data_IF_543437863074
#
_entry.id   IF_543437863074
#
_cell.length_a   1.000
_cell.length_b   1.000
_cell.length_c   1.000
_cell.angle_alpha   90.00
_cell.angle_beta   90.00
_cell.angle_gamma   90.00
#
_symmetry.space_group_name_H-M   'P 1'
#
loop_
_entity.id
_entity.type
_entity.pdbx_description
1 polymer ?
#
# COMPACT_ATOMS: atom_id res chain seq x y z
N UNK A 1 70.22 3.48 -58.70
CA UNK A 1 69.74 4.39 -57.89
C UNK A 1 68.60 4.14 -57.20
N UNK A 2 69.21 4.31 -55.58
CA UNK A 2 68.11 3.97 -54.49
C UNK A 2 66.92 4.76 -54.26
N UNK A 3 65.74 3.63 -53.79
CA UNK A 3 64.79 4.96 -53.47
C UNK A 3 64.17 3.68 -52.31
N UNK A 4 64.81 4.11 -50.75
CA UNK A 4 64.68 3.21 -49.27
C UNK A 4 63.11 3.98 -49.63
N UNK A 5 62.35 3.16 -48.93
CA UNK A 5 61.35 3.30 -48.20
C UNK A 5 60.99 2.47 -46.74
N UNK A 6 60.71 3.41 -46.04
CA UNK A 6 60.98 3.24 -44.67
C UNK A 6 59.87 2.93 -44.14
N UNK A 7 59.46 1.56 -43.10
CA UNK A 7 58.75 0.91 -42.86
C UNK A 7 58.24 1.66 -41.55
N UNK A 8 56.89 2.01 -41.79
CA UNK A 8 55.81 2.85 -41.15
C UNK A 8 55.04 1.77 -39.92
N UNK A 9 55.09 2.09 -38.52
CA UNK A 9 54.21 0.93 -37.44
C UNK A 9 53.49 1.56 -37.28
N UNK A 10 52.55 0.56 -38.20
CA UNK A 10 50.51 0.86 -37.41
C UNK A 10 50.16 0.60 -36.01
N UNK A 11 50.24 1.76 -35.04
CA UNK A 11 49.80 2.01 -33.64
C UNK A 11 48.48 1.50 -34.10
N UNK A 12 47.83 0.24 -33.69
CA UNK A 12 46.59 -0.05 -32.98
C UNK A 12 46.11 0.67 -32.25
N UNK A 13 45.51 2.24 -31.95
CA UNK A 13 45.00 2.68 -30.89
C UNK A 13 43.80 2.20 -30.41
N UNK A 14 43.41 0.96 -29.55
CA UNK A 14 42.00 0.48 -29.18
C UNK A 14 42.22 1.12 -28.64
N UNK A 15 40.57 2.47 -28.87
CA UNK A 15 39.65 3.01 -27.82
C UNK A 15 38.89 2.74 -27.09
N UNK A 16 39.10 1.88 -25.49
CA UNK A 16 38.51 1.32 -24.36
C UNK A 16 37.09 2.47 -24.31
N UNK A 17 36.50 2.86 -25.00
CA UNK A 17 34.74 3.08 -24.81
C UNK A 17 34.09 2.46 -23.45
N UNK A 18 34.58 2.95 -22.15
CA UNK A 18 34.08 3.37 -21.16
C UNK A 18 32.48 3.40 -21.23
N UNK A 19 31.54 2.54 -20.97
CA UNK A 19 29.98 2.84 -20.97
C UNK A 19 29.66 2.85 -20.09
N UNK A 20 29.60 4.39 -18.90
CA UNK A 20 29.54 4.38 -18.19
C UNK A 20 27.95 4.41 -18.08
N UNK A 21 27.58 3.30 -17.24
CA UNK A 21 25.91 2.95 -16.83
C UNK A 21 25.93 3.82 -15.65
N UNK A 22 25.46 4.95 -15.76
CA UNK A 22 25.46 5.79 -14.70
C UNK A 22 23.82 5.39 -14.82
N UNK A 23 23.61 4.76 -13.42
CA UNK A 23 21.62 4.79 -13.16
C UNK A 23 20.82 5.69 -13.34
N UNK A 24 20.69 5.56 -14.74
CA UNK A 24 19.56 6.83 -14.28
C UNK A 24 18.61 6.67 -13.41
N UNK A 25 18.71 7.28 -12.26
CA UNK A 25 17.92 7.83 -11.47
C UNK A 25 16.72 8.02 -11.98
N UNK A 26 15.91 7.53 -12.74
CA UNK A 26 14.59 7.87 -13.09
C UNK A 26 13.81 8.64 -11.68
N UNK A 27 13.59 9.43 -11.96
CA UNK A 27 12.53 10.56 -10.61
C UNK A 27 11.48 9.57 -10.77
N UNK A 28 10.97 9.11 -9.65
CA UNK A 28 9.62 8.96 -9.97
C UNK A 28 8.53 9.44 -10.60
N UNK A 29 8.21 8.95 -11.47
CA UNK A 29 6.48 8.94 -11.98
C UNK A 29 5.17 9.01 -11.31
N UNK A 30 4.44 9.60 -11.95
CA UNK A 30 2.75 9.47 -11.13
C UNK A 30 2.53 8.32 -12.82
N UNK A 31 1.71 7.49 -12.97
CA UNK A 31 1.12 6.66 -13.58
C UNK A 31 -0.31 6.33 -13.37
N UNK A 32 -0.70 6.19 -14.63
CA UNK A 32 -2.13 5.43 -14.67
C UNK A 32 -2.63 4.42 -13.18
N UNK A 33 -3.20 4.36 -12.60
CA UNK A 33 -3.95 3.48 -11.86
C UNK A 33 -3.89 2.36 -12.01
N UNK A 34 -3.76 2.19 -13.16
CA UNK A 34 -4.40 0.48 -13.67
C UNK A 34 -3.06 0.12 -14.61
N UNK A 35 -2.06 0.65 -14.46
CA UNK A 35 -0.49 0.70 -14.67
C UNK A 35 0.57 0.64 -13.61
N UNK A 36 0.01 0.60 -12.23
CA UNK A 36 0.46 0.06 -11.37
C UNK A 36 0.79 -1.02 -11.10
N UNK A 37 1.95 -1.72 -10.78
CA UNK A 37 1.99 -3.42 -10.82
C UNK A 37 2.36 -3.43 -9.64
N UNK A 38 1.84 -4.18 -8.92
CA UNK A 38 1.58 -4.02 -7.52
C UNK A 38 2.84 -5.16 -6.93
N UNK A 39 3.08 -5.44 -6.00
CA UNK A 39 3.70 -6.79 -4.97
C UNK A 39 3.60 -7.56 -4.95
N UNK A 40 4.16 -9.33 -5.24
CA UNK A 40 3.79 -10.08 -4.46
C UNK A 40 3.65 -10.06 -2.97
N UNK A 41 2.91 -11.02 -2.00
CA UNK A 41 2.77 -10.90 -1.07
C UNK A 41 4.21 -11.43 -0.45
N UNK A 42 4.69 -10.41 0.50
CA UNK A 42 5.91 -10.19 1.18
C UNK A 42 5.89 -9.65 2.49
N UNK A 43 6.34 -10.25 3.46
CA UNK A 43 6.45 -9.86 4.28
C UNK A 43 7.52 -10.15 5.56
N UNK A 44 8.13 -9.64 6.73
CA UNK A 44 9.25 -10.25 7.06
C UNK A 44 9.47 -11.73 7.46
N UNK A 45 10.60 -12.66 7.82
CA UNK A 45 10.57 -13.66 8.31
C UNK A 45 10.62 -13.65 9.77
N UNK A 46 9.92 -14.72 10.19
CA UNK A 46 9.88 -14.81 11.97
C UNK A 46 8.22 -14.00 12.46
N UNK A 47 8.50 -13.97 13.55
CA UNK A 47 7.01 -13.50 14.66
C UNK A 47 6.24 -12.47 13.45
N UNK A 48 6.88 -11.66 13.28
CA UNK A 48 6.32 -10.27 13.11
C UNK A 48 5.36 -11.00 11.57
N UNK A 49 5.88 -11.66 10.73
CA UNK A 49 5.33 -11.84 9.00
C UNK A 49 4.23 -12.91 9.95
N UNK A 50 4.81 -14.08 10.31
CA UNK A 50 3.85 -14.97 11.08
C UNK A 50 2.45 -13.92 11.52
N UNK A 51 2.25 -13.15 12.08
CA UNK A 51 1.26 -12.55 13.04
C UNK A 51 0.55 -11.46 11.63
N UNK A 52 1.10 -10.85 10.86
CA UNK A 52 0.86 -10.34 9.35
C UNK A 52 -0.22 -11.33 9.02
N UNK A 53 0.46 -12.30 8.58
CA UNK A 53 -0.63 -13.70 8.00
C UNK A 53 -1.59 -13.98 8.32
N UNK A 54 -1.65 -14.67 9.50
CA UNK A 54 -2.47 -15.00 10.83
C UNK A 54 -3.45 -14.09 10.79
N UNK A 55 -2.94 -12.99 10.88
CA UNK A 55 -4.60 -11.72 11.25
C UNK A 55 -4.62 -10.66 9.91
N UNK A 56 -3.94 -11.30 8.45
CA UNK A 56 -4.81 -10.78 7.44
C UNK A 56 -6.25 -10.33 7.43
N UNK A 57 -7.11 -9.37 7.05
CA UNK A 57 -8.06 -9.40 7.12
C UNK A 57 -8.97 -9.65 5.62
N UNK A 58 -9.99 -9.73 6.01
CA UNK A 58 -11.05 -10.29 4.77
C UNK A 58 -11.24 -8.70 4.07
N UNK A 59 -11.71 -8.19 2.92
CA UNK A 59 -12.46 -7.27 2.72
C UNK A 59 -13.33 -7.52 1.98
N UNK A 60 -14.49 -7.07 2.43
CA UNK A 60 -15.98 -7.31 1.87
C UNK A 60 -16.35 -5.70 0.75
N UNK A 61 -16.05 -5.21 -0.50
CA UNK A 61 -16.48 -4.14 -1.05
C UNK A 61 -17.60 -4.24 -1.58
N UNK A 62 -18.45 -3.42 -0.79
CA UNK A 62 -20.17 -3.09 -1.02
C UNK A 62 -20.19 -2.22 -2.37
N UNK A 63 -19.82 -1.37 -2.54
CA UNK A 63 -19.80 -0.18 -3.60
C UNK A 63 -18.25 0.27 -3.40
N UNK A 64 -18.19 1.17 -4.70
CA UNK A 64 -17.23 1.80 -4.96
C UNK A 64 -15.88 1.21 -5.17
N UNK A 65 -15.29 1.67 -5.89
CA UNK A 65 -13.97 1.04 -6.23
C UNK A 65 -13.37 -0.33 -5.35
N UNK A 66 -12.97 -1.30 -6.26
CA UNK A 66 -12.13 -2.70 -5.22
C UNK A 66 -10.72 -1.94 -5.05
N UNK A 67 -9.78 -2.08 -4.17
CA UNK A 67 -8.61 -1.69 -3.94
C UNK A 67 -7.54 -2.14 -5.13
N UNK A 68 -6.44 -0.91 -5.05
CA UNK A 68 -5.51 -1.14 -6.18
C UNK A 68 -3.87 -1.04 -5.70
N UNK A 69 -3.10 -1.33 -6.30
CA UNK A 69 -1.76 -1.17 -6.21
C UNK A 69 -1.42 0.60 -6.12
N UNK A 70 -1.19 0.96 -4.71
CA UNK A 70 -1.29 2.52 -4.83
C UNK A 70 0.83 2.92 -5.76
N UNK A 71 1.59 1.47 -5.19
CA UNK A 71 2.86 1.99 -5.68
C UNK A 71 3.30 1.00 -6.21
N UNK A 72 4.55 1.18 -7.23
CA UNK A 72 5.70 -0.24 -7.83
C UNK A 72 7.25 -0.37 -7.09
N UNK A 73 7.45 -1.30 -7.89
CA UNK A 73 8.92 -1.38 -6.78
C UNK A 73 9.84 -0.53 -7.62
N UNK A 74 9.66 0.38 -8.24
CA UNK A 74 10.59 1.43 -8.59
C UNK A 74 10.19 3.19 -7.88
N UNK A 75 9.18 2.67 -7.27
CA UNK A 75 8.40 4.38 -6.60
C UNK A 75 7.38 4.47 -7.64
N UNK A 76 7.11 4.51 -8.53
CA UNK A 76 6.19 5.02 -9.60
C UNK A 76 4.74 4.95 -8.78
N UNK A 77 4.19 5.95 -8.54
CA UNK A 77 2.44 5.98 -8.05
C UNK A 77 1.38 6.08 -8.70
N UNK A 78 0.01 5.59 -8.49
CA UNK A 78 -1.05 5.85 -8.63
C UNK A 78 -1.46 7.29 -9.70
N UNK A 79 -1.96 7.63 -10.45
CA UNK A 79 -2.30 9.11 -10.52
C UNK A 79 -4.08 9.09 -9.85
N UNK A 80 -4.46 7.99 -9.60
CA UNK A 80 -5.96 7.79 -9.08
C UNK A 80 -6.75 7.88 -10.02
N UNK A 81 -8.20 8.29 -9.83
CA UNK A 81 -9.57 8.82 -10.75
C UNK A 81 -10.17 9.91 -10.06
N UNK A 82 -10.62 10.45 -11.73
CA UNK A 82 -11.63 11.23 -11.50
C UNK A 82 -12.40 11.12 -10.34
N UNK A 83 -13.15 12.17 -9.76
CA UNK A 83 -14.72 11.57 -9.23
C UNK A 83 -15.61 12.03 -10.12
N UNK A 84 -15.39 12.06 -11.63
CA UNK A 84 -16.70 11.80 -12.43
C UNK A 84 -17.47 10.41 -12.85
N UNK A 85 -18.58 9.68 -13.15
CA UNK A 85 -18.79 8.62 -13.83
C UNK A 85 -19.34 8.09 -12.71
N UNK A 86 -19.95 6.87 -12.72
CA UNK A 86 -20.10 5.57 -11.79
C UNK A 86 -19.20 5.47 -10.33
N UNK A 87 -19.56 5.41 -9.23
CA UNK A 87 -18.40 5.24 -7.99
C UNK A 87 -17.69 4.01 -8.39
N UNK A 88 -18.09 3.58 -8.90
CA UNK A 88 -16.91 2.41 -9.11
C UNK A 88 -16.38 1.94 -10.86
N UNK A 89 -16.57 3.13 -11.44
CA UNK A 89 -16.32 3.18 -12.92
C UNK A 89 -14.36 3.54 -13.06
N UNK A 90 -14.03 2.31 -13.79
CA UNK A 90 -12.62 2.41 -14.15
C UNK A 90 -12.26 1.70 -13.05
N UNK A 91 -12.57 1.66 -12.05
CA UNK A 91 -11.96 0.80 -10.72
C UNK A 91 -12.70 -0.51 -9.69
N UNK A 92 -13.60 -1.05 -11.02
CA UNK A 92 -14.38 -2.48 -10.37
C UNK A 92 -13.80 -3.40 -10.06
N UNK A 93 -12.53 -3.70 -10.72
CA UNK A 93 -11.98 -4.97 -10.68
C UNK A 93 -9.76 -4.64 -10.99
N UNK A 94 -9.54 -5.28 -9.79
CA UNK A 94 -8.58 -5.52 -9.81
C UNK A 94 -7.98 -6.73 -8.29
N UNK A 95 -7.03 -7.29 -8.71
CA UNK A 95 -6.14 -7.93 -8.14
C UNK A 95 -5.84 -7.21 -6.24
N UNK A 96 -5.78 -5.99 -6.59
CA UNK A 96 -5.16 -4.86 -5.09
C UNK A 96 -4.21 -5.41 -4.82
N UNK A 97 -3.86 -4.64 -3.74
CA UNK A 97 -3.02 -4.90 -2.88
C UNK A 97 -3.00 -4.51 -1.21
N UNK A 98 -2.75 -4.75 0.20
CA UNK A 98 -2.91 -4.44 0.89
C UNK A 98 -1.52 -4.44 1.49
N UNK A 99 -1.58 -2.79 2.60
CA UNK A 99 -0.22 -2.42 2.66
C UNK A 99 -0.30 -2.65 4.51
N UNK A 100 0.60 -3.75 4.51
CA UNK A 100 1.01 -4.10 6.11
C UNK A 100 2.00 -2.96 7.30
N UNK A 101 1.99 -2.58 8.31
CA UNK A 101 3.14 -2.46 9.29
C UNK A 101 2.81 -2.34 10.67
N UNK A 102 3.39 -3.16 11.35
CA UNK A 102 3.65 -3.24 12.63
C UNK A 102 4.47 -2.25 13.32
N UNK A 103 3.91 -2.16 14.45
CA UNK A 103 4.58 -1.64 15.77
C UNK A 103 3.86 -2.33 17.19
N UNK A 104 4.51 -1.39 17.65
CA UNK A 104 3.84 -1.17 19.62
C UNK A 104 3.99 -0.16 19.90
N UNK A 105 2.40 -0.11 20.47
CA UNK A 105 2.49 1.07 21.37
C UNK A 105 1.14 1.05 22.99
N UNK A 106 1.84 1.52 23.63
CA UNK A 106 1.16 1.14 25.61
C UNK A 106 1.15 -0.11 25.30
N UNK A 107 2.42 -0.86 25.95
CA UNK A 107 2.66 -2.16 26.00
C UNK A 107 1.39 -3.32 24.77
N UNK A 108 0.75 -2.69 23.77
CA UNK A 108 0.15 -3.68 22.90
C UNK A 108 1.07 -3.93 21.86
N UNK A 109 0.66 -4.64 20.53
CA UNK A 109 0.91 -4.75 19.53
C UNK A 109 0.03 -4.52 18.66
N UNK A 110 0.29 -3.67 17.21
CA UNK A 110 -0.14 -3.36 16.51
C UNK A 110 -0.02 -3.71 15.34
N UNK A 111 -1.24 -4.35 14.04
CA UNK A 111 -0.87 -4.76 12.86
C UNK A 111 -1.57 -3.32 12.29
N UNK A 112 -1.40 -3.08 11.51
CA UNK A 112 -2.47 -1.56 10.64
C UNK A 112 -2.12 -2.36 9.41
N UNK A 113 -3.44 -2.41 8.73
CA UNK A 113 -3.67 -2.97 7.15
C UNK A 113 -4.57 -2.17 6.58
N UNK A 114 -3.74 -1.74 5.06
CA UNK A 114 -4.64 -0.22 4.58
C UNK A 114 -4.55 -0.86 3.29
N UNK A 115 -5.34 0.00 3.24
CA UNK A 115 -5.78 -0.54 1.48
C UNK A 115 -5.68 0.94 0.76
N UNK A 116 -5.51 0.94 -1.07
CA UNK A 116 -5.73 2.09 -1.79
C UNK A 116 -6.92 1.98 -2.43
N UNK A 117 -7.94 2.91 -3.00
CA UNK A 117 -8.48 3.05 -3.74
C UNK A 117 -8.28 4.24 -4.37
N UNK A 118 -8.27 4.07 -6.28
CA UNK A 118 -7.96 5.03 -6.75
C UNK A 118 -9.03 6.21 -6.62
N UNK A 119 -10.35 5.85 -6.18
CA UNK A 119 -11.14 7.55 -6.07
C UNK A 119 -12.25 7.10 -4.58
N UNK A 120 -12.64 7.55 -4.11
CA UNK A 120 -13.53 7.88 -3.08
C UNK A 120 -14.77 8.89 -3.51
N UNK A 121 -15.90 8.01 -3.96
CA UNK A 121 -17.26 8.93 -4.98
C UNK A 121 -18.02 8.23 -4.39
N UNK A 122 -19.19 8.98 -3.72
CA UNK A 122 -20.16 8.26 -3.51
C UNK A 122 -21.40 8.66 -4.49
N UNK A 123 -21.55 9.77 -5.08
CA UNK A 123 -21.93 9.88 -6.53
C UNK A 123 -21.09 10.10 -7.36
N UNK A 124 -21.42 10.44 -8.70
CA UNK A 124 -20.72 11.15 -9.41
C UNK A 124 -20.40 13.02 -10.15
N UNK A 125 -19.18 13.33 -9.68
CA UNK A 125 -18.93 14.47 -9.11
C UNK A 125 -18.75 14.76 -7.51
N UNK A 126 -19.13 13.63 -6.63
CA UNK A 126 -18.65 14.07 -5.01
C UNK A 126 -17.84 13.08 -5.07
N UNK A 127 -16.86 12.97 -4.01
CA UNK A 127 -15.93 12.33 -3.28
C UNK A 127 -14.65 13.40 -3.28
N UNK A 128 -13.53 12.79 -3.76
CA UNK A 128 -11.96 12.83 -4.01
C UNK A 128 -11.76 12.19 -4.58
N UNK A 129 -10.52 12.48 -5.26
CA UNK A 129 -9.68 11.18 -5.75
C UNK A 129 -8.55 10.98 -4.92
N UNK A 130 -8.36 9.68 -5.18
CA UNK A 130 -7.57 8.40 -4.17
C UNK A 130 -8.52 8.68 -3.07
N UNK A 131 -7.74 7.63 -2.13
CA UNK A 131 -8.31 7.28 -1.29
C UNK A 131 -7.58 5.92 -0.42
N UNK A 132 -7.50 6.09 1.21
CA UNK A 132 -6.81 5.23 1.70
C UNK A 132 -7.54 4.98 3.25
N UNK A 133 -7.59 3.94 3.48
CA UNK A 133 -8.80 3.30 4.62
C UNK A 133 -7.36 2.13 5.27
N UNK A 134 -7.84 2.13 6.56
CA UNK A 134 -7.07 0.97 7.45
C UNK A 134 -7.44 0.44 8.39
N UNK A 135 -7.40 -0.58 8.61
CA UNK A 135 -7.91 -1.34 10.18
C UNK A 135 -6.24 -1.50 11.35
N UNK A 136 -6.71 -1.59 12.67
CA UNK A 136 -5.43 -1.87 13.37
C UNK A 136 -5.51 -2.89 13.84
N UNK A 137 -5.14 -3.83 13.80
CA UNK A 137 -5.81 -5.30 14.62
C UNK A 137 -4.11 -5.07 16.58
N UNK A 138 -4.87 -5.41 17.36
CA UNK A 138 -4.44 -5.31 18.70
C UNK A 138 -4.51 -6.73 19.40
N UNK A 139 -3.08 -6.75 19.71
CA UNK A 139 -2.96 -8.32 19.93
C UNK A 139 -2.38 -7.82 21.77
N UNK A 140 -2.36 -8.58 22.31
CA UNK A 140 -1.52 -8.75 23.32
C UNK A 140 -0.11 -8.53 23.86
N UNK A 141 0.54 -9.15 22.60
CA UNK A 141 2.07 -8.83 22.84
C UNK A 141 2.08 -9.49 21.31
N UNK A 142 3.75 -9.19 20.85
CA UNK A 142 4.75 -10.03 19.42
C UNK A 142 4.63 -11.49 19.84
N UNK A 143 3.96 -12.19 19.89
CA UNK A 143 3.90 -13.75 20.28
C UNK A 143 3.11 -13.98 19.23
N UNK A 144 3.31 -15.70 19.04
CA UNK A 144 2.00 -16.80 18.74
C UNK A 144 1.08 -17.13 19.61
N UNK A 145 0.88 -16.79 21.06
CA UNK A 145 0.35 -17.10 22.05
C UNK A 145 -0.30 -15.79 22.35
N UNK A 146 -0.44 -14.36 21.39
CA UNK A 146 -0.85 -13.25 21.93
C UNK A 146 -2.56 -13.31 21.43
N UNK A 147 -3.35 -13.27 22.47
CA UNK A 147 -4.85 -12.63 22.55
C UNK A 147 -5.08 -11.41 21.70
N UNK A 148 -6.06 -11.81 20.81
CA UNK A 148 -6.97 -10.73 19.95
C UNK A 148 -7.68 -9.31 20.92
N UNK A 149 -7.23 -8.30 21.11
CA UNK A 149 -7.75 -7.27 22.17
C UNK A 149 -8.79 -6.99 21.34
N UNK A 150 -8.90 -7.13 19.72
CA UNK A 150 -9.93 -6.05 19.15
C UNK A 150 -9.35 -5.50 17.97
N UNK A 151 -10.20 -4.60 16.95
CA UNK A 151 -9.86 -4.30 15.69
C UNK A 151 -10.40 -2.74 16.30
N UNK A 152 -9.61 -1.63 15.48
CA UNK A 152 -10.01 -0.76 15.37
C UNK A 152 -10.28 -0.09 13.80
N UNK A 153 -11.11 0.22 13.22
CA UNK A 153 -11.79 0.35 11.60
C UNK A 153 -11.73 1.40 11.83
N UNK A 154 -11.42 2.22 10.65
CA UNK A 154 -11.13 3.62 9.97
C UNK A 154 -12.76 3.85 9.68
N UNK A 155 -13.21 5.02 9.56
CA UNK A 155 -14.10 6.20 9.69
C UNK A 155 -14.04 7.44 9.65
N UNK A 156 -13.71 8.27 8.24
CA UNK A 156 -13.63 9.59 8.46
C UNK A 156 -12.95 10.14 8.86
N UNK A 157 -11.77 9.51 9.63
CA UNK A 157 -10.64 10.27 9.68
C UNK A 157 -10.67 9.75 11.62
N UNK A 158 -11.83 8.95 11.68
CA UNK A 158 -12.09 8.14 12.92
C UNK A 158 -11.69 6.62 13.23
N UNK A 159 -11.49 6.36 14.68
CA UNK A 159 -11.46 4.63 14.48
C UNK A 159 -13.07 4.05 15.23
N UNK A 160 -13.82 3.39 14.33
CA UNK A 160 -14.35 2.50 15.25
C UNK A 160 -13.43 1.27 16.03
N UNK A 161 -13.94 1.09 17.46
CA UNK A 161 -13.16 -0.07 17.97
C UNK A 161 -14.00 -0.88 18.39
N UNK A 162 -13.97 -2.13 18.31
CA UNK A 162 -14.26 -3.71 18.07
C UNK A 162 -13.84 -4.41 18.96
N UNK A 163 -14.48 -4.42 19.99
CA UNK A 163 -13.85 -5.80 20.80
C UNK A 163 -14.12 -7.12 20.68
N UNK A 164 -14.98 -7.43 19.82
CA UNK A 164 -15.87 -8.36 19.10
C UNK A 164 -15.74 -8.70 18.01
N UNK A 165 -14.54 -8.37 17.02
CA UNK A 165 -15.42 -8.28 16.01
C UNK A 165 -15.58 -9.17 15.02
N UNK A 166 -17.26 -9.48 13.92
CA UNK A 166 -16.51 -10.47 13.19
C UNK A 166 -15.46 -11.31 12.21
N UNK A 167 -15.39 -12.41 13.05
CA UNK A 167 -14.47 -13.03 12.07
C UNK A 167 -14.76 -14.24 11.47
N UNK A 168 -13.07 -14.95 10.54
CA UNK A 168 -13.30 -15.74 10.55
C UNK A 168 -11.92 -16.41 10.22
N UNK A 169 -12.17 -17.44 11.46
CA UNK A 169 -10.57 -18.09 12.08
C UNK A 169 -10.30 -17.06 12.88
N UNK A 170 -8.72 -16.89 12.13
CA UNK A 170 -7.90 -15.48 13.31
C UNK A 170 -8.19 -14.41 12.30
N UNK A 171 -8.59 -14.36 11.22
CA UNK A 171 -8.87 -13.09 10.16
C UNK A 171 -10.31 -12.44 10.35
N UNK A 172 -10.19 -11.15 10.81
CA UNK A 172 -11.36 -9.90 10.63
C UNK A 172 -12.06 -9.85 9.39
N UNK A 173 -12.76 -9.64 9.29
CA UNK A 173 -14.17 -9.19 8.36
C UNK A 173 -14.74 -8.08 8.21
N UNK A 174 -14.03 -6.99 7.30
CA UNK A 174 -13.96 -5.46 6.97
C UNK A 174 -14.42 -6.09 5.87
N UNK A 175 -15.84 -4.68 5.85
CA UNK A 175 -16.59 -4.23 4.83
C UNK A 175 -16.13 -2.35 4.46
N UNK A 176 -15.98 -2.26 2.88
CA UNK A 176 -16.08 -1.15 2.55
C UNK A 176 -17.07 -0.45 1.72
N UNK A 177 -17.51 0.63 2.08
CA UNK A 177 -19.41 1.41 1.78
C UNK A 177 -19.45 2.37 1.98
N UNK A 178 -19.92 2.90 1.06
CA UNK A 178 -20.14 4.71 0.90
C UNK A 178 -21.87 4.04 1.45
N UNK A 179 -22.80 5.12 2.25
CA UNK A 179 -23.64 5.40 2.27
C UNK A 179 -24.17 6.72 2.34
N UNK A 180 -24.87 6.90 0.70
CA UNK A 180 -25.08 8.13 0.69
C UNK A 180 -25.90 8.91 1.57
N UNK A 181 -25.18 10.68 1.59
CA UNK A 181 -24.43 11.50 0.79
C UNK A 181 -22.89 11.21 1.26
N UNK A 182 -22.79 10.34 2.20
CA UNK A 182 -21.13 10.36 2.62
C UNK A 182 -20.49 9.23 2.06
N UNK A 183 -19.38 10.15 2.00
CA UNK A 183 -17.69 9.31 1.03
C UNK A 183 -17.82 7.84 1.85
N UNK A 184 -16.20 6.67 1.50
CA UNK A 184 -16.68 5.63 1.78
C UNK A 184 -15.76 5.69 3.46
N UNK A 185 -16.44 4.07 4.02
CA UNK A 185 -15.32 4.14 5.19
C UNK A 185 -15.72 2.87 4.88
N UNK A 186 -14.75 1.97 6.34
CA UNK A 186 -14.39 0.98 6.92
C UNK A 186 -15.56 0.45 7.93
N UNK A 187 -16.30 -0.84 7.76
CA UNK A 187 -17.12 -1.05 8.22
C UNK A 187 -16.87 -2.80 9.22
N UNK A 188 -17.03 -3.00 10.48
CA UNK A 188 -16.98 -4.27 10.90
C UNK A 188 -18.52 -5.03 9.45
N UNK A 189 -18.03 -6.50 9.23
CA UNK A 189 -18.54 -7.35 8.13
C UNK A 189 -19.14 -8.89 8.75
N UNK A 190 -20.06 -9.29 8.87
CA UNK A 190 -20.32 -10.64 8.57
C UNK A 190 -19.96 -11.20 7.19
N UNK A 191 -19.93 -10.26 6.37
CA UNK A 191 -19.48 -11.26 4.91
C UNK A 191 -18.20 -11.52 5.05
N UNK A 192 -17.76 -13.03 4.34
CA UNK A 192 -16.56 -13.05 4.18
C UNK A 192 -16.17 -12.39 2.75
N UNK A 193 -15.12 -11.04 2.17
CA UNK A 193 -15.26 -10.51 1.23
C UNK A 193 -13.81 -11.55 0.67
N UNK A 194 -12.91 -10.53 -0.37
CA UNK A 194 -11.77 -10.98 -1.03
C UNK A 194 -10.91 -11.18 -0.03
N UNK A 195 -9.30 -11.12 -0.50
CA UNK A 195 -8.22 -10.97 0.05
C UNK A 195 -7.10 -10.33 -0.69
N UNK A 196 -6.38 -9.33 -0.68
CA UNK A 196 -5.36 -8.85 -1.37
C UNK A 196 -3.83 -9.77 -1.20
N UNK A 197 -3.27 -9.43 -1.76
CA UNK A 197 -1.26 -9.62 -1.90
C UNK A 197 -1.60 -8.89 -0.39
N UNK A 198 -0.30 -9.49 0.79
CA UNK A 198 0.06 -8.42 1.77
C UNK A 198 1.39 -7.97 1.70
N UNK A 199 1.74 -6.61 1.58
CA UNK A 199 3.38 -5.69 1.37
C UNK A 199 3.58 -5.14 2.93
N UNK A 200 4.44 -6.14 3.49
CA UNK A 200 5.22 -5.41 4.68
C UNK A 200 5.54 -3.92 4.32
N UNK A 201 5.49 -2.78 4.77
CA UNK A 201 6.30 -1.76 5.09
C UNK A 201 7.68 -1.73 4.73
N UNK A 202 8.30 -2.96 5.53
CA UNK A 202 9.93 -3.06 6.04
C UNK A 202 10.00 -3.96 4.84
N UNK A 203 9.55 -4.69 3.71
CA UNK A 203 9.54 -5.49 2.72
C UNK A 203 9.42 -4.43 1.64
N UNK A 204 8.63 -3.71 1.23
CA UNK A 204 8.81 -2.67 0.56
C UNK A 204 10.61 -2.01 0.03
N UNK A 205 10.60 -1.77 -1.11
CA UNK A 205 12.00 -1.01 -1.63
C UNK A 205 11.96 0.07 -0.92
N UNK A 206 12.84 0.69 -1.31
CA UNK A 206 13.18 1.83 -0.63
C UNK A 206 12.79 2.74 -1.58
N UNK A 207 12.70 3.12 -2.77
CA UNK A 207 11.85 3.92 -3.70
C UNK A 207 10.21 4.02 -3.34
N UNK A 208 10.19 2.71 -3.07
CA UNK A 208 8.30 2.86 -2.98
C UNK A 208 8.39 2.96 -1.46
N UNK A 209 8.79 2.70 -0.32
CA UNK A 209 8.51 3.77 0.84
C UNK A 209 8.71 5.14 0.68
N UNK A 210 9.91 5.53 -0.03
CA UNK A 210 10.24 7.20 -0.10
C UNK A 210 8.95 7.66 -1.04
N UNK A 211 8.44 6.81 -1.77
CA UNK A 211 6.99 7.33 -2.87
C UNK A 211 5.96 7.73 -1.68
N UNK A 212 5.72 6.71 -1.38
CA UNK A 212 4.98 6.56 -0.02
C UNK A 212 4.40 7.80 0.58
N UNK A 213 5.89 8.07 1.41
CA UNK A 213 6.35 8.83 2.45
C UNK A 213 6.01 10.47 1.82
N UNK A 214 5.86 10.59 0.92
CA UNK A 214 6.52 11.42 0.15
C UNK A 214 5.43 12.13 -1.32
N UNK A 215 4.14 11.50 -1.21
CA UNK A 215 3.11 11.69 -2.35
C UNK A 215 2.35 12.09 -1.38
N UNK A 216 1.80 13.47 -2.47
CA UNK A 216 0.67 14.35 -1.89
C UNK A 216 -0.88 13.32 -2.53
N UNK A 217 -1.43 12.62 -1.79
CA UNK A 217 -2.62 11.91 -1.92
C UNK A 217 -3.94 13.13 -2.27
N UNK A 218 -3.90 14.13 -1.94
CA UNK A 218 -5.29 15.24 -2.15
C UNK A 218 -5.63 14.80 -0.65
N UNK A 219 -6.48 14.93 -0.67
CA UNK A 219 -7.85 14.37 0.99
C UNK A 219 -7.56 12.70 1.24
N UNK A 220 -7.00 12.11 0.87
CA UNK A 220 -6.18 10.70 1.19
C UNK A 220 -4.98 10.92 1.77
N UNK A 221 -4.86 10.00 3.14
CA UNK A 221 -3.44 9.73 3.64
C UNK A 221 -3.25 8.46 4.08
N UNK A 222 -2.11 7.80 3.57
CA UNK A 222 -1.54 6.54 3.70
C UNK A 222 -0.94 6.63 5.59
N UNK A 223 -1.87 5.85 6.75
CA UNK A 223 -1.98 6.18 7.97
C UNK A 223 -0.65 5.31 8.33
N UNK A 224 0.27 4.67 7.56
CA UNK A 224 1.66 3.89 7.94
C UNK A 224 2.53 4.48 7.57
N UNK A 225 2.54 5.62 7.50
CA UNK A 225 3.95 6.42 6.95
C UNK A 225 4.98 6.77 8.36
N UNK A 226 6.34 6.59 7.77
CA UNK A 226 7.27 6.92 9.05
C UNK A 226 6.81 8.25 10.27
N UNK A 227 6.03 9.11 9.58
CA UNK A 227 5.75 10.35 9.85
C UNK A 227 4.67 10.35 10.82
N UNK A 228 3.62 9.15 10.58
CA UNK A 228 2.15 8.95 11.05
C UNK A 228 1.80 8.41 12.03
N UNK A 229 2.82 7.75 11.36
CA UNK A 229 1.79 5.66 12.33
C UNK A 229 1.92 5.85 13.50
N UNK A 230 2.87 6.25 14.30
CA UNK A 230 2.53 6.32 15.68
C UNK A 230 1.26 7.35 16.25
N UNK A 231 1.00 8.27 15.76
CA UNK A 231 -0.61 8.73 15.77
C UNK A 231 -1.53 8.45 15.30
N UNK A 232 -1.76 7.61 14.42
CA UNK A 232 -2.76 6.35 14.06
C UNK A 232 -2.71 5.47 15.13
N UNK A 233 -1.92 5.33 15.62
CA UNK A 233 -1.80 3.97 16.41
C UNK A 233 -2.66 4.86 18.01
N UNK A 234 -2.24 5.78 18.01
CA UNK A 234 -2.63 6.47 19.38
C UNK A 234 -4.14 6.78 18.85
N UNK A 235 -4.87 7.03 17.94
CA UNK A 235 -6.20 7.04 17.78
C UNK A 235 -6.83 6.17 17.55
N UNK A 236 -6.35 5.14 17.40
CA UNK A 236 -6.78 3.52 17.20
C UNK A 236 -6.74 2.50 18.37
N UNK A 237 -5.93 3.28 19.70
CA UNK A 237 -5.84 2.29 20.48
C UNK A 237 -7.02 1.82 21.45
N UNK A 238 -6.76 0.41 21.58
CA UNK A 238 -8.40 -0.25 22.36
C UNK A 238 -7.43 -0.30 23.88
#
# INVERSE_FOLDING_TARGET
>A
MLANFRNLPVQLLAAATCVSAWPHLLGRAVINHDAVVGFPQTVPSGIVGTLMLKYKPYLEVYNGCVPFPAVNTAGDTGAGLATSGSPNGMCSSSTGQVYVRAGSYNGAYAIMYSWYMPKDSPSSGLGHRHDWENIVVWLSSQSESATLRGVAISAHGKYQKETSPPMSGTRPKIGYMSIWPVNHQLIASDKQGGEQPAIAWDSMTAAARSAIENTNFGDATPSFRDNNFQNYLADAFI
#
